data_IF_674371106168
#
_entry.id   IF_674371106168
#
_cell.length_a   1.000
_cell.length_b   1.000
_cell.length_c   1.000
_cell.angle_alpha   90.00
_cell.angle_beta   90.00
_cell.angle_gamma   90.00
#
_symmetry.space_group_name_H-M   'P 1'
#
loop_
_entity.id
_entity.type
_entity.pdbx_description
1 polymer ?
#
# COMPACT_ATOMS: atom_id res chain seq x y z
N UNK A 1 29.47 13.69 -6.44
CA UNK A 1 29.40 13.01 -5.17
C UNK A 1 27.87 12.18 -5.32
N UNK A 2 27.65 11.20 -5.84
CA UNK A 2 26.10 10.34 -6.21
C UNK A 2 26.24 9.79 -4.77
N UNK A 3 24.99 10.37 -3.59
CA UNK A 3 24.89 10.35 -2.49
C UNK A 3 24.39 8.78 -2.86
N UNK A 4 24.23 7.77 -1.57
CA UNK A 4 23.50 7.00 -1.00
C UNK A 4 22.62 6.30 -1.87
N UNK A 5 23.11 5.59 -2.90
CA UNK A 5 22.66 4.26 -3.52
C UNK A 5 21.39 4.02 -3.83
N UNK A 6 20.00 5.11 -4.29
CA UNK A 6 19.16 5.06 -5.39
C UNK A 6 17.55 4.03 -4.46
N UNK A 7 17.23 5.21 -3.76
CA UNK A 7 15.64 4.69 -3.73
C UNK A 7 14.69 4.49 -4.84
N UNK A 8 15.52 5.14 -6.14
CA UNK A 8 14.67 5.34 -7.39
C UNK A 8 14.48 3.69 -8.00
N UNK A 9 15.80 2.69 -7.45
CA UNK A 9 15.35 1.79 -8.62
C UNK A 9 14.41 0.51 -8.05
N UNK A 10 14.48 0.59 -6.69
CA UNK A 10 12.76 -0.07 -5.95
C UNK A 10 11.69 0.80 -6.48
N UNK A 11 11.49 2.01 -6.67
CA UNK A 11 10.42 3.19 -7.11
C UNK A 11 9.89 2.12 -8.52
N UNK A 12 11.17 2.01 -9.86
CA UNK A 12 10.63 1.53 -10.89
C UNK A 12 10.52 0.35 -10.83
N UNK A 13 11.05 -0.64 -10.16
CA UNK A 13 10.58 -2.42 -10.43
C UNK A 13 9.14 -2.42 -9.45
N UNK A 14 8.94 -1.70 -8.66
CA UNK A 14 7.56 -1.69 -7.36
C UNK A 14 6.67 -0.90 -8.53
N UNK A 15 7.06 0.31 -9.35
CA UNK A 15 6.51 0.62 -10.53
C UNK A 15 6.04 -0.10 -11.34
N UNK A 16 6.77 -0.70 -12.07
CA UNK A 16 6.18 -1.80 -13.58
C UNK A 16 5.04 -2.89 -12.93
N UNK A 17 5.07 -2.92 -11.61
CA UNK A 17 4.30 -4.09 -11.65
C UNK A 17 3.35 -3.70 -10.59
N UNK A 18 3.13 -2.27 -10.05
CA UNK A 18 2.36 -2.38 -9.53
C UNK A 18 1.01 -1.19 -10.42
N UNK A 19 1.80 -0.78 -11.40
CA UNK A 19 0.93 0.07 -12.58
C UNK A 19 -0.25 -0.21 -13.20
N UNK A 20 -0.38 -2.15 -13.42
CA UNK A 20 -1.79 -2.79 -13.70
C UNK A 20 -2.69 -2.41 -12.44
N UNK A 21 -1.90 -1.98 -11.03
CA UNK A 21 -3.09 -2.25 -10.19
C UNK A 21 -4.66 -1.33 -10.14
N UNK A 22 -5.99 -2.05 -9.77
CA UNK A 22 -6.89 -1.19 -9.79
C UNK A 22 -6.53 -0.47 -8.44
N UNK A 23 -6.12 -0.85 -8.16
CA UNK A 23 -6.12 -0.44 -6.15
C UNK A 23 -4.70 -0.93 -5.81
N UNK A 24 -3.87 0.29 -5.25
CA UNK A 24 -2.53 0.04 -4.45
C UNK A 24 -2.76 0.75 -3.13
N UNK A 25 -2.62 -0.30 -1.81
CA UNK A 25 -2.43 0.07 -0.37
C UNK A 25 -1.24 0.09 0.39
N UNK A 26 -0.80 0.94 1.37
CA UNK A 26 0.48 0.68 1.81
C UNK A 26 -0.17 1.00 3.74
N UNK A 27 0.85 0.96 4.45
CA UNK A 27 0.89 1.39 5.43
C UNK A 27 1.57 2.01 6.07
N UNK A 28 2.19 3.02 5.12
CA UNK A 28 3.45 3.73 5.41
C UNK A 28 3.23 4.96 4.52
N UNK A 29 2.83 6.56 5.19
CA UNK A 29 2.43 7.41 4.21
C UNK A 29 3.63 8.25 3.53
N UNK A 30 4.99 8.16 3.76
CA UNK A 30 6.05 8.54 2.60
C UNK A 30 6.22 7.49 1.62
N UNK A 31 5.71 6.29 1.84
CA UNK A 31 5.77 5.15 0.63
C UNK A 31 4.37 5.99 0.14
N UNK A 32 3.21 6.20 0.05
CA UNK A 32 2.04 6.53 -0.68
C UNK A 32 2.09 7.85 -1.01
N UNK A 33 3.28 8.58 -0.43
CA UNK A 33 3.61 9.76 -1.33
C UNK A 33 4.23 9.74 -2.39
N UNK A 34 5.43 8.75 -1.79
CA UNK A 34 6.53 8.06 -3.21
C UNK A 34 5.64 7.42 -4.82
N UNK A 35 4.75 6.65 -4.37
CA UNK A 35 3.78 6.03 -5.16
C UNK A 35 2.96 6.81 -5.69
N UNK A 36 2.43 7.88 -5.22
CA UNK A 36 1.34 8.61 -6.01
C UNK A 36 2.25 9.69 -7.21
N UNK A 37 3.79 9.33 -6.70
CA UNK A 37 4.30 10.65 -7.93
C UNK A 37 4.53 9.88 -8.57
N UNK A 38 4.96 8.45 -8.51
CA UNK A 38 5.79 7.57 -9.41
C UNK A 38 5.10 7.33 -10.77
N UNK A 39 3.50 6.37 -10.19
CA UNK A 39 2.42 6.28 -11.01
C UNK A 39 1.47 7.24 -11.30
N UNK A 40 1.87 7.80 -10.79
CA UNK A 40 0.78 9.36 -11.44
C UNK A 40 -0.36 9.34 -11.10
N UNK A 41 -0.63 8.53 -9.74
CA UNK A 41 -2.27 8.57 -9.11
C UNK A 41 -1.89 8.84 -7.92
N UNK A 42 -3.31 9.52 -7.65
CA UNK A 42 -3.67 10.36 -6.33
C UNK A 42 -4.96 9.63 -5.46
N UNK A 43 -5.03 8.58 -5.77
CA UNK A 43 -5.74 7.19 -5.44
C UNK A 43 -5.31 6.15 -4.13
N UNK A 44 -4.31 6.22 -3.73
CA UNK A 44 -3.23 5.42 -3.11
C UNK A 44 -3.52 5.54 -1.49
N UNK A 45 -4.09 4.17 -0.93
CA UNK A 45 -4.86 4.11 0.19
C UNK A 45 -4.34 3.49 0.95
N UNK A 46 -4.63 4.18 2.44
CA UNK A 46 -3.91 3.94 3.33
C UNK A 46 -4.28 2.58 3.91
N UNK A 47 -3.28 1.51 4.28
CA UNK A 47 -3.83 0.20 5.02
C UNK A 47 -3.43 0.40 6.52
N UNK A 48 -4.01 -0.48 7.69
CA UNK A 48 -3.55 -0.38 8.57
C UNK A 48 -2.14 0.61 9.32
N UNK A 49 -1.96 1.82 9.48
CA UNK A 49 -1.69 2.58 10.21
C UNK A 49 -0.40 1.79 11.50
N UNK A 50 0.65 1.66 10.80
CA UNK A 50 1.87 1.34 12.31
C UNK A 50 2.66 2.86 12.48
N UNK A 51 2.47 3.55 13.92
CA UNK A 51 3.29 4.26 13.94
C UNK A 51 2.66 6.20 13.84
N UNK A 52 3.23 7.06 14.05
CA UNK A 52 2.59 8.20 15.16
C UNK A 52 1.72 9.20 13.95
N UNK A 53 0.15 8.59 13.71
CA UNK A 53 -0.33 9.25 13.66
C UNK A 53 -2.15 9.48 14.15
N UNK A 54 -1.86 9.27 15.43
CA UNK A 54 -2.69 9.88 16.22
C UNK A 54 -3.22 11.18 15.50
N UNK A 55 -2.77 12.15 14.87
CA UNK A 55 -2.24 13.55 14.03
C UNK A 55 -3.23 13.18 12.44
N UNK A 56 -4.55 13.41 12.73
CA UNK A 56 -4.91 14.25 11.44
C UNK A 56 -6.22 12.94 10.72
N UNK A 57 -6.79 11.82 12.03
CA UNK A 57 -7.95 11.25 11.76
C UNK A 57 -9.08 12.12 11.87
N UNK A 58 -9.11 13.64 12.20
CA UNK A 58 -10.11 14.32 11.99
C UNK A 58 -9.88 15.14 10.20
N UNK A 59 -9.55 14.26 9.43
CA UNK A 59 -9.81 14.54 7.71
C UNK A 59 -10.86 14.14 7.74
N UNK A 60 -11.37 15.45 6.99
CA UNK A 60 -12.81 14.92 6.30
C UNK A 60 -13.00 14.24 4.91
N UNK A 61 -11.77 13.98 4.28
CA UNK A 61 -10.89 14.07 3.54
C UNK A 61 -11.10 12.21 3.11
N UNK A 62 -10.77 11.59 4.18
CA UNK A 62 -10.35 10.18 4.51
C UNK A 62 -11.26 9.33 4.10
N UNK A 63 -12.30 9.45 3.80
CA UNK A 63 -13.66 8.41 2.90
C UNK A 63 -12.82 7.52 1.85
N UNK A 64 -12.65 6.49 1.81
CA UNK A 64 -12.29 5.45 0.87
C UNK A 64 -10.40 6.11 0.45
N UNK A 65 -10.23 6.64 1.59
CA UNK A 65 -8.54 6.67 1.45
C UNK A 65 -7.79 5.73 2.81
N UNK A 66 -8.37 5.02 3.37
CA UNK A 66 -7.93 4.14 4.54
C UNK A 66 -8.90 3.44 4.73
N UNK A 67 -8.24 1.99 4.71
CA UNK A 67 -8.88 1.09 5.23
C UNK A 67 -8.19 0.12 6.56
N UNK A 68 -8.63 -0.46 7.40
CA UNK A 68 -8.25 -0.95 8.68
C UNK A 68 -7.87 -2.39 8.15
N UNK A 69 -6.51 -2.65 9.21
CA UNK A 69 -6.46 -4.57 9.20
C UNK A 69 -7.95 -5.20 9.40
N UNK A 70 -8.78 -4.82 10.12
CA UNK A 70 -10.49 -5.93 10.61
C UNK A 70 -10.99 -5.80 9.39
N UNK A 71 -11.15 -4.60 8.91
CA UNK A 71 -12.11 -3.98 7.40
C UNK A 71 -11.58 -4.80 6.02
N UNK A 72 -10.41 -4.68 6.42
CA UNK A 72 -9.52 -5.01 5.16
C UNK A 72 -9.71 -6.73 4.29
N UNK A 73 -9.98 -7.40 4.66
CA UNK A 73 -10.89 -9.13 4.39
C UNK A 73 -12.43 -8.94 4.01
N UNK A 74 -13.01 -7.84 4.52
CA UNK A 74 -14.22 -7.70 3.86
C UNK A 74 -14.06 -6.53 2.50
N UNK A 75 -13.32 -5.49 2.95
CA UNK A 75 -13.10 -4.46 1.39
C UNK A 75 -12.36 -5.48 0.54
N UNK A 76 -11.58 -6.18 0.53
CA UNK A 76 -10.57 -6.56 -0.66
C UNK A 76 -11.82 -7.61 -1.14
N UNK A 77 -12.59 -8.30 -0.82
CA UNK A 77 -13.62 -9.33 -1.17
C UNK A 77 -14.19 -8.05 -2.21
N UNK A 78 -14.81 -7.23 -2.25
CA UNK A 78 -15.42 -6.36 -2.99
C UNK A 78 -14.48 -5.67 -4.09
N UNK A 79 -13.46 -5.31 -3.98
CA UNK A 79 -12.44 -4.66 -4.92
C UNK A 79 -11.92 -5.41 -5.67
N UNK A 80 -11.44 -6.70 -5.29
CA UNK A 80 -10.60 -7.62 -6.41
C UNK A 80 -11.83 -7.67 -7.30
N UNK A 81 -13.23 -7.92 -7.44
CA UNK A 81 -13.59 -8.08 -8.27
C UNK A 81 -13.52 -7.03 -9.72
N UNK A 82 -12.93 -5.78 -9.37
CA UNK A 82 -13.09 -4.72 -10.07
C UNK A 82 -11.62 -4.42 -10.78
N UNK A 83 -10.76 -5.32 -10.37
CA UNK A 83 -9.36 -5.54 -10.61
C UNK A 83 -8.22 -5.80 -9.90
N UNK A 84 -6.92 -5.81 -10.02
CA UNK A 84 -6.21 -6.48 -9.10
C UNK A 84 -5.60 -5.72 -7.45
N UNK A 85 -5.49 -5.73 -6.61
CA UNK A 85 -5.20 -5.24 -5.51
C UNK A 85 -3.81 -5.77 -5.28
N UNK A 86 -3.05 -4.41 -5.20
CA UNK A 86 -1.78 -4.63 -4.50
C UNK A 86 -1.46 -3.87 -3.29
N UNK A 87 -0.57 -4.46 -2.32
CA UNK A 87 -0.67 -3.98 -0.71
C UNK A 87 0.63 -4.33 -0.38
N UNK A 88 1.27 -2.81 -0.53
CA UNK A 88 2.96 -2.42 -0.13
C UNK A 88 3.18 -2.37 1.30
N UNK A 89 3.55 -3.05 2.03
CA UNK A 89 4.15 -3.50 3.60
C UNK A 89 5.19 -2.67 3.87
N UNK A 90 5.00 -1.98 4.43
CA UNK A 90 7.01 -1.97 5.46
C UNK A 90 7.03 -2.68 6.77
N UNK A 91 7.52 -3.17 6.66
CA UNK A 91 7.50 -4.30 8.39
C UNK A 91 8.69 -3.57 9.12
N UNK A 92 8.05 -3.82 10.43
CA UNK A 92 9.45 -3.73 11.20
C UNK A 92 10.42 -4.82 11.23
N UNK A 93 11.69 -4.62 12.07
CA UNK A 93 12.65 -6.05 12.34
C UNK A 93 12.36 -7.04 12.94
N UNK A 94 11.58 -7.93 12.18
CA UNK A 94 11.73 -9.00 12.85
C UNK A 94 9.75 -9.34 12.72
N UNK A 95 8.75 -8.42 12.24
CA UNK A 95 7.42 -9.04 11.75
C UNK A 95 7.92 -9.86 10.77
N UNK A 96 6.58 -10.98 10.86
CA UNK A 96 6.61 -11.87 9.59
C UNK A 96 5.26 -11.26 8.90
N UNK A 97 5.00 -11.75 7.83
CA UNK A 97 3.67 -11.13 6.76
C UNK A 97 2.86 -12.60 7.12
N UNK A 98 3.25 -13.45 8.12
CA UNK A 98 2.09 -14.50 8.82
C UNK A 98 1.88 -13.55 10.27
N UNK A 99 1.93 -12.67 10.78
CA UNK A 99 1.52 -12.06 11.78
C UNK A 99 0.24 -11.62 11.77
N UNK A 100 0.38 -11.03 10.18
CA UNK A 100 -0.36 -10.15 9.72
C UNK A 100 -1.77 -11.18 9.59
N UNK A 101 -3.32 -10.43 9.78
CA UNK A 101 -4.39 -11.47 9.29
C UNK A 101 -4.72 -11.36 8.35
N UNK A 102 -3.64 -11.49 6.87
CA UNK A 102 -3.86 -11.02 5.53
C UNK A 102 -4.50 -12.29 4.80
N UNK A 103 -5.40 -12.39 3.71
CA UNK A 103 -5.49 -12.90 2.70
C UNK A 103 -4.59 -13.91 2.19
N UNK A 104 -4.22 -14.94 2.01
CA UNK A 104 -3.02 -15.30 0.64
C UNK A 104 -3.11 -14.82 -0.65
N UNK A 105 -2.16 -14.02 -0.84
CA UNK A 105 -1.72 -13.70 -2.19
C UNK A 105 -2.43 -14.62 -3.46
N UNK A 106 -3.05 -13.69 -4.34
CA UNK A 106 -3.48 -14.84 -5.47
C UNK A 106 -2.15 -14.58 -6.31
N UNK A 107 -1.61 -16.30 -6.37
CA UNK A 107 0.02 -16.17 -7.40
C UNK A 107 -0.15 -15.51 -8.73
N UNK A 108 0.67 -14.25 -9.30
CA UNK A 108 1.00 -14.05 -10.67
C UNK A 108 0.58 -15.02 -11.57
N UNK A 109 -0.66 -15.17 -12.52
CA UNK A 109 -0.66 -16.32 -13.29
C UNK A 109 0.23 -16.06 -14.03
N UNK A 110 0.83 -17.40 -14.52
CA UNK A 110 2.27 -17.83 -15.78
C UNK A 110 1.85 -17.41 -17.16
#
# INVERSE_FOLDING_TARGET
MIDSKQPQFMIDIVGESLAPSRYVLTNNVGIAGGLSWELKRNDIILFDKQGELKYGLDWPDAQGRFVSEGDFVSWLATHRQQGPVSLVLLMDKGESMNDLALPKPIAPMS
#
